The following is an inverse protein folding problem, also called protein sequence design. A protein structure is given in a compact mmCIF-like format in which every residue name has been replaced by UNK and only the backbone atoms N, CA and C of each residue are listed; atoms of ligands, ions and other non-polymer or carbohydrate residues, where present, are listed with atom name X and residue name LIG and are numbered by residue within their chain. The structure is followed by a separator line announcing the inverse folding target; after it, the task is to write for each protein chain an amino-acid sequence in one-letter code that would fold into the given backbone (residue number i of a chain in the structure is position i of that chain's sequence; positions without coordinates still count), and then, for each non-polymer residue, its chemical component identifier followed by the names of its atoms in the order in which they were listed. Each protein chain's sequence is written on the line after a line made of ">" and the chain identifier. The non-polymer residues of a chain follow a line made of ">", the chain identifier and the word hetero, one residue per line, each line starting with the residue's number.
data_IF_422559353082
#
_entry.id   IF_422559353082
#
_cell.length_a   1.000
_cell.length_b   1.000
_cell.length_c   1.000
_cell.angle_alpha   90.00
_cell.angle_beta   90.00
_cell.angle_gamma   90.00
#
_symmetry.space_group_name_H-M   'P 1'
#
loop_
_entity.id
_entity.type
_entity.pdbx_description
1 polymer ?
#
# COMPACT_ATOMS: atom_id res chain seq x y z
N UNK A 1 -22.05 33.37 0.42
CA UNK A 1 -21.40 32.32 1.76
C UNK A 1 -20.32 32.20 1.90
N UNK A 2 -19.79 31.74 2.85
CA UNK A 2 -18.30 31.81 3.26
C UNK A 2 -17.47 30.10 2.35
N UNK A 3 -16.55 30.33 2.04
CA UNK A 3 -15.55 28.95 1.78
C UNK A 3 -15.51 27.89 3.04
N UNK A 4 -15.25 28.47 4.13
CA UNK A 4 -15.04 27.48 5.27
C UNK A 4 -16.67 27.18 5.76
N UNK A 5 -17.50 27.98 5.41
CA UNK A 5 -18.97 27.24 5.66
C UNK A 5 -19.23 25.99 4.77
N UNK A 6 -18.88 26.22 3.25
CA UNK A 6 -18.87 25.31 2.01
C UNK A 6 -18.01 24.41 2.62
N UNK A 7 -16.97 24.09 3.45
CA UNK A 7 -16.08 23.06 3.64
C UNK A 7 -16.38 22.27 4.91
N UNK A 8 -17.15 23.03 5.77
CA UNK A 8 -17.31 22.26 6.69
C UNK A 8 -19.06 21.43 6.63
N UNK A 9 -19.53 21.83 5.70
CA UNK A 9 -20.60 21.54 4.76
C UNK A 9 -20.29 19.81 4.24
N UNK A 10 -19.68 20.14 2.94
CA UNK A 10 -18.91 19.04 2.67
C UNK A 10 -18.34 17.70 3.51
N UNK A 11 -17.44 18.00 4.41
CA UNK A 11 -16.88 17.61 5.39
C UNK A 11 -17.99 16.34 6.41
N UNK A 12 -19.21 17.44 6.64
CA UNK A 12 -20.29 16.65 6.97
C UNK A 12 -20.97 15.92 6.09
N UNK A 13 -21.07 15.74 4.83
CA UNK A 13 -21.55 15.05 3.88
C UNK A 13 -20.47 14.00 3.84
N UNK A 14 -19.11 13.73 3.54
CA UNK A 14 -18.40 13.23 3.48
C UNK A 14 -19.01 11.94 4.36
N UNK A 15 -18.88 11.99 5.73
CA UNK A 15 -19.00 11.48 6.80
C UNK A 15 -20.55 10.59 7.03
N UNK A 16 -21.43 11.60 6.65
CA UNK A 16 -22.74 11.26 7.24
C UNK A 16 -24.09 11.34 6.23
N UNK A 17 -23.61 11.82 5.12
CA UNK A 17 -24.22 12.03 3.69
C UNK A 17 -25.43 13.31 3.67
N UNK A 18 -25.79 13.78 2.91
CA UNK A 18 -26.93 15.11 2.75
C UNK A 18 -27.72 15.49 3.70
N UNK A 19 -28.62 14.71 4.60
CA UNK A 19 -29.08 14.47 5.80
C UNK A 19 -30.29 16.02 5.76
N UNK A 20 -29.22 16.84 6.65
CA UNK A 20 -30.73 17.89 7.06
C UNK A 20 -30.35 19.25 6.09
N UNK A 21 -29.48 19.28 5.28
CA UNK A 21 -28.78 20.17 4.22
C UNK A 21 -30.08 20.94 3.48
N UNK A 22 -30.21 22.04 2.82
CA UNK A 22 -30.67 22.94 1.85
C UNK A 22 -30.45 22.49 0.76
N UNK A 23 -31.52 22.14 -0.18
CA UNK A 23 -31.21 21.65 -1.22
C UNK A 23 -29.95 22.24 -2.27
N UNK A 24 -30.05 23.70 -2.13
CA UNK A 24 -28.87 23.89 -2.64
C UNK A 24 -27.19 23.37 -2.29
N UNK A 25 -26.99 23.39 -0.83
CA UNK A 25 -26.08 22.59 -0.09
C UNK A 25 -26.02 21.15 -0.58
N UNK A 26 -26.83 20.24 -0.85
CA UNK A 26 -26.84 18.73 -0.79
C UNK A 26 -26.36 19.31 -2.48
N UNK A 27 -26.92 19.74 -3.22
CA UNK A 27 -26.15 19.42 -4.34
C UNK A 27 -24.77 19.99 -4.81
N UNK A 28 -24.33 21.25 -3.97
CA UNK A 28 -23.25 21.36 -4.09
C UNK A 28 -22.16 20.13 -3.05
N UNK A 29 -22.43 19.87 -2.28
CA UNK A 29 -21.81 18.67 -1.49
C UNK A 29 -21.75 17.71 -2.53
N UNK A 30 -22.79 17.40 -3.47
CA UNK A 30 -22.74 16.46 -4.26
C UNK A 30 -21.72 16.52 -5.38
N UNK A 31 -21.90 17.80 -5.79
CA UNK A 31 -20.98 18.51 -7.14
C UNK A 31 -19.55 17.71 -6.56
N UNK A 32 -18.88 18.17 -5.24
CA UNK A 32 -17.67 18.53 -4.97
C UNK A 32 -17.12 17.17 -4.31
N UNK A 33 -18.02 16.57 -3.85
CA UNK A 33 -18.09 15.23 -3.92
C UNK A 33 -17.96 13.92 -4.75
N UNK A 34 -18.28 14.53 -6.30
CA UNK A 34 -18.95 13.57 -7.30
C UNK A 34 -19.57 12.77 -7.03
N UNK A 35 -20.14 12.68 -6.40
CA UNK A 35 -21.26 12.04 -6.04
C UNK A 35 -22.94 12.09 -6.80
N UNK A 36 -22.68 11.76 -8.05
CA UNK A 36 -23.78 11.33 -9.44
C UNK A 36 -24.83 10.88 -9.05
N UNK A 37 -24.65 9.93 -8.32
CA UNK A 37 -25.98 9.20 -7.41
C UNK A 37 -26.75 10.11 -6.92
N UNK A 38 -26.25 10.83 -5.70
CA UNK A 38 -26.66 11.98 -5.00
C UNK A 38 -27.48 13.10 -5.65
N UNK A 39 -26.95 13.43 -7.27
CA UNK A 39 -27.91 13.89 -7.88
C UNK A 39 -29.16 13.52 -8.62
N UNK A 40 -28.96 11.85 -9.01
CA UNK A 40 -30.02 11.41 -9.48
C UNK A 40 -31.42 11.14 -8.32
N UNK A 41 -30.99 10.74 -6.93
CA UNK A 41 -31.87 10.95 -5.81
C UNK A 41 -32.64 11.73 -5.70
N UNK A 42 -31.74 12.89 -5.87
CA UNK A 42 -33.05 14.33 -5.75
C UNK A 42 -33.29 14.67 -7.03
N UNK A 43 -33.10 14.18 -7.79
CA UNK A 43 -34.13 14.40 -9.08
C UNK A 43 -33.40 15.59 -10.18
N UNK A 44 -32.22 15.40 -10.01
CA UNK A 44 -30.90 17.08 -10.87
C UNK A 44 -30.85 16.59 -11.69
N UNK A 45 -30.30 17.10 -12.74
CA UNK A 45 -29.02 16.97 -13.85
C UNK A 45 -27.52 17.44 -13.33
N UNK A 46 -26.46 17.14 -14.06
CA UNK A 46 -25.14 18.55 -13.21
C UNK A 46 -26.12 19.76 -13.48
N UNK A 47 -26.36 19.99 -14.72
CA UNK A 47 -26.76 21.11 -15.52
C UNK A 47 -27.95 22.00 -14.37
N UNK A 48 -28.84 20.89 -13.79
CA UNK A 48 -29.65 21.80 -13.57
C UNK A 48 -29.05 21.97 -12.02
N UNK A 49 -28.33 21.35 -11.41
CA UNK A 49 -27.82 21.52 -10.08
C UNK A 49 -26.72 22.52 -10.00
N UNK A 50 -26.19 23.02 -11.21
CA UNK A 50 -25.46 24.17 -11.13
C UNK A 50 -26.47 25.74 -11.56
N UNK A 51 -27.46 25.61 -11.95
CA UNK A 51 -28.25 26.56 -12.17
C UNK A 51 -28.92 27.10 -11.18
N UNK A 52 -28.97 25.70 -10.28
CA UNK A 52 -29.67 26.34 -8.65
C UNK A 52 -29.12 26.47 -7.94
N UNK A 53 -28.11 26.22 -7.22
CA UNK A 53 -26.93 26.45 -6.60
C UNK A 53 -26.92 27.95 -7.37
N UNK A 54 -26.40 28.82 -6.01
CA UNK A 54 -25.74 30.17 -6.00
C UNK A 54 -24.94 30.36 -6.45
N UNK A 55 -24.76 31.36 -7.72
CA UNK A 55 -23.01 32.30 -8.64
C UNK A 55 -22.01 31.74 -7.84
N UNK A 56 -22.32 32.75 -7.16
CA UNK A 56 -20.78 32.49 -5.89
C UNK A 56 -20.50 31.19 -4.84
N UNK A 57 -21.17 30.33 -5.10
CA UNK A 57 -21.14 29.31 -4.51
C UNK A 57 -20.86 28.27 -5.71
N UNK A 58 -21.26 28.46 -7.11
CA UNK A 58 -20.37 27.73 -8.51
C UNK A 58 -19.14 28.19 -8.49
N UNK A 59 -18.97 29.27 -8.05
CA UNK A 59 -17.23 29.39 -8.25
C UNK A 59 -16.08 29.12 -7.11
N UNK A 60 -17.07 29.07 -6.13
CA UNK A 60 -16.20 28.25 -5.44
C UNK A 60 -16.01 26.71 -5.26
N UNK A 61 -16.55 26.26 -6.10
CA UNK A 61 -16.69 24.12 -6.39
C UNK A 61 -15.45 23.76 -6.77
N UNK A 62 -14.67 24.41 -7.32
CA UNK A 62 -13.20 24.13 -7.68
C UNK A 62 -11.99 24.23 -6.55
N UNK A 63 -12.59 25.27 -5.95
CA UNK A 63 -11.29 25.91 -4.73
C UNK A 63 -11.75 25.02 -3.57
N UNK A 64 -12.99 24.28 -3.39
CA UNK A 64 -13.45 23.93 -1.95
C UNK A 64 -12.89 21.87 -2.36
N UNK A 65 -13.80 21.70 -3.31
CA UNK A 65 -12.68 20.10 -4.21
C UNK A 65 -11.39 20.34 -3.95
N UNK A 66 -10.32 20.78 -4.53
CA UNK A 66 -9.30 21.16 -4.29
C UNK A 66 -9.07 20.67 -2.80
N UNK A 67 -9.14 21.78 -2.03
CA UNK A 67 -9.25 22.04 -0.40
C UNK A 67 -9.43 19.98 0.03
N UNK A 68 -10.66 20.09 -0.49
CA UNK A 68 -10.73 18.76 0.03
C UNK A 68 -10.12 17.12 -0.14
N UNK A 69 -9.89 17.39 -1.62
CA UNK A 69 -8.78 16.17 -2.39
C UNK A 69 -7.47 16.58 -1.44
N UNK A 70 -7.25 17.83 -0.81
CA UNK A 70 -5.43 17.51 -0.69
C UNK A 70 -6.01 17.17 1.12
N UNK A 71 -7.33 17.14 2.08
CA UNK A 71 -7.31 16.91 3.37
C UNK A 71 -7.75 15.75 3.39
N UNK A 72 -8.13 14.76 2.67
CA UNK A 72 -8.66 13.83 2.33
C UNK A 72 -6.99 12.54 1.93
N UNK A 73 -6.38 13.20 0.69
CA UNK A 73 -4.98 12.73 0.80
C UNK A 73 -4.17 12.21 2.13
N UNK A 74 -3.68 13.63 2.72
CA UNK A 74 -2.83 13.86 3.93
C UNK A 74 -3.91 12.69 5.07
N UNK A 75 -4.96 12.57 5.28
CA UNK A 75 -5.93 11.74 6.64
C UNK A 75 -5.28 10.38 5.67
N UNK A 76 -5.77 9.92 4.59
CA UNK A 76 -5.23 8.33 3.79
C UNK A 76 -3.22 8.13 3.67
N UNK A 77 -2.88 8.80 3.91
CA UNK A 77 -1.53 8.93 4.20
C UNK A 77 -1.14 8.71 5.34
N UNK A 78 -1.76 9.59 6.34
CA UNK A 78 -1.64 9.09 8.04
C UNK A 78 -1.99 7.71 8.68
N UNK A 79 -3.67 7.65 7.67
CA UNK A 79 -4.20 6.04 7.81
C UNK A 79 -3.01 5.04 7.66
N UNK A 80 -2.63 5.38 5.95
CA UNK A 80 -1.34 4.09 5.79
C UNK A 80 -0.53 3.96 6.60
N UNK A 81 0.48 5.14 6.71
CA UNK A 81 1.45 5.02 8.27
C UNK A 81 1.35 4.14 9.33
N UNK A 82 -0.20 4.84 10.20
CA UNK A 82 -0.44 4.18 10.44
C UNK A 82 -1.12 2.65 11.04
N UNK A 83 -1.44 2.24 9.51
CA UNK A 83 -1.79 0.65 9.50
C UNK A 83 -0.38 0.11 9.22
N UNK A 84 0.73 0.67 8.31
CA UNK A 84 2.28 0.09 8.41
C UNK A 84 2.70 -0.04 9.44
N UNK A 85 2.56 0.55 10.73
CA UNK A 85 3.50 1.04 11.94
C UNK A 85 2.93 -0.49 12.43
N UNK A 86 1.84 -0.34 12.69
CA UNK A 86 0.86 -1.65 13.39
C UNK A 86 1.45 -3.08 12.55
N UNK A 87 1.14 -3.10 11.62
CA UNK A 87 1.61 -4.05 10.86
C UNK A 87 3.08 -4.49 11.25
N UNK A 88 4.38 -3.55 10.95
CA UNK A 88 5.84 -3.33 11.71
C UNK A 88 6.19 -4.42 13.49
N UNK A 89 5.13 -3.55 13.67
CA UNK A 89 5.03 -3.74 15.49
C UNK A 89 4.47 -5.27 15.78
N UNK A 90 3.36 -5.51 14.75
CA UNK A 90 2.77 -6.62 15.24
C UNK A 90 3.72 -8.19 14.35
N UNK A 91 4.66 -7.67 13.75
CA UNK A 91 5.82 -8.70 12.78
C UNK A 91 6.87 -8.50 13.87
N UNK A 92 7.33 -7.38 14.61
CA UNK A 92 8.60 -7.15 15.85
C UNK A 92 8.04 -7.66 16.77
N UNK A 93 6.46 -8.08 17.22
CA UNK A 93 6.80 -8.37 18.94
C UNK A 93 7.08 -8.90 19.85
N UNK A 94 8.45 -9.39 19.31
CA UNK A 94 9.26 -9.71 20.22
C UNK A 94 10.01 -8.23 21.20
N UNK A 95 10.50 -8.38 22.50
CA UNK A 95 10.57 -7.34 22.92
C UNK A 95 12.21 -7.17 23.50
N UNK A 96 12.77 -7.99 22.04
CA UNK A 96 14.63 -8.59 22.49
C UNK A 96 15.24 -7.80 21.09
N UNK A 97 15.90 -6.32 21.06
CA UNK A 97 16.14 -5.58 19.70
C UNK A 97 17.50 -6.10 19.48
N UNK A 98 18.23 -7.17 20.46
CA UNK A 98 19.14 -8.26 19.39
C UNK A 98 18.65 -9.90 19.41
N UNK A 99 17.76 -9.99 19.75
CA UNK A 99 17.23 -11.28 18.74
C UNK A 99 17.34 -11.58 17.42
N UNK A 100 17.90 -12.17 16.56
CA UNK A 100 17.92 -13.00 15.03
C UNK A 100 16.03 -13.45 15.39
N UNK A 101 15.54 -12.41 14.48
CA UNK A 101 14.11 -13.04 13.86
C UNK A 101 14.14 -14.59 12.60
N UNK A 102 13.41 -15.60 12.99
CA UNK A 102 13.88 -16.19 11.57
C UNK A 102 12.14 -16.44 11.03
N UNK A 103 12.33 -16.26 9.98
CA UNK A 103 11.00 -16.45 9.15
C UNK A 103 11.29 -17.50 8.18
N UNK A 104 10.36 -18.52 7.63
CA UNK A 104 9.98 -19.15 6.27
C UNK A 104 9.39 -17.92 5.33
N UNK A 105 9.80 -17.90 3.85
CA UNK A 105 9.46 -16.92 2.88
C UNK A 105 8.90 -17.84 1.79
N UNK A 106 8.22 -16.67 1.04
CA UNK A 106 8.48 -17.17 -0.49
C UNK A 106 8.23 -15.86 -1.51
N UNK A 107 9.30 -15.99 -2.19
CA UNK A 107 9.24 -15.33 -3.13
C UNK A 107 7.80 -14.79 -3.81
N UNK A 108 7.47 -13.36 -4.39
CA UNK A 108 6.44 -13.26 -4.72
C UNK A 108 6.45 -12.43 -6.23
N UNK A 109 7.33 -12.03 -6.08
CA UNK A 109 7.86 -10.48 -7.68
C UNK A 109 8.99 -10.12 -6.89
N UNK A 110 9.81 -9.41 -8.14
CA UNK A 110 10.34 -8.23 -7.90
C UNK A 110 9.89 -6.81 -7.82
N UNK A 111 10.39 -5.69 -7.38
CA UNK A 111 10.69 -4.20 -8.20
C UNK A 111 11.09 -3.91 -9.12
N UNK A 112 10.58 -3.36 -10.07
CA UNK A 112 11.48 -3.01 -11.53
C UNK A 112 11.54 -1.37 -11.48
N UNK A 113 12.51 -0.58 -11.04
CA UNK A 113 12.73 0.76 -11.38
C UNK A 113 13.72 1.36 -12.27
N UNK A 114 13.22 1.15 -13.58
CA UNK A 114 14.28 1.78 -14.77
C UNK A 114 14.73 3.28 -14.76
N UNK A 115 15.67 2.88 -14.39
CA UNK A 115 17.16 3.74 -14.17
C UNK A 115 17.25 4.28 -12.85
N UNK A 116 16.87 3.14 -12.05
CA UNK A 116 17.59 3.21 -10.68
C UNK A 116 18.07 1.56 -10.29
N UNK A 117 19.25 1.98 -9.70
CA UNK A 117 20.49 0.74 -8.99
C UNK A 117 19.63 0.00 -8.10
N UNK A 118 18.32 -0.01 -7.32
CA UNK A 118 17.87 -0.50 -6.11
C UNK A 118 17.30 -1.67 -7.07
N UNK A 119 17.38 -2.75 -6.19
CA UNK A 119 16.43 -3.67 -6.07
C UNK A 119 15.27 -3.78 -5.41
N UNK A 120 14.45 -4.17 -5.63
CA UNK A 120 13.48 -5.14 -4.21
C UNK A 120 13.42 -6.33 -4.80
N UNK A 121 12.81 -7.04 -3.74
CA UNK A 121 12.30 -8.63 -3.66
C UNK A 121 10.86 -8.41 -2.77
N UNK A 122 9.68 -9.27 -3.16
CA UNK A 122 8.54 -9.09 -2.35
C UNK A 122 8.62 -10.25 -1.85
N UNK A 123 8.17 -10.88 -0.66
CA UNK A 123 8.27 -12.05 -0.28
C UNK A 123 6.49 -12.07 0.43
N UNK A 124 5.76 -13.13 1.63
CA UNK A 124 4.96 -13.73 1.60
C UNK A 124 6.03 -14.30 2.59
N UNK A 125 6.17 -13.88 4.14
CA UNK A 125 6.77 -14.26 5.22
C UNK A 125 6.05 -14.88 6.23
N UNK A 126 6.27 -15.45 6.95
CA UNK A 126 5.47 -16.44 8.23
C UNK A 126 6.98 -16.59 9.25
N UNK A 127 6.51 -16.24 10.88
CA UNK A 127 7.62 -16.18 12.03
C UNK A 127 7.95 -18.09 12.38
N UNK A 128 8.66 -18.17 12.21
CA UNK A 128 9.11 -19.33 13.10
C UNK A 128 9.33 -19.25 14.10
N UNK A 129 8.70 -20.55 15.39
CA UNK A 129 8.88 -20.89 16.38
C UNK A 129 8.54 -19.72 17.55
N UNK A 130 7.22 -18.92 17.23
CA UNK A 130 5.79 -18.80 18.19
C UNK A 130 4.58 -19.31 17.45
N UNK A 131 4.19 -19.98 18.73
CA UNK A 131 2.63 -20.78 18.57
C UNK A 131 1.92 -20.38 17.34
N UNK A 132 1.80 -20.66 16.52
CA UNK A 132 1.17 -20.53 15.22
C UNK A 132 0.62 -18.77 14.91
N UNK A 133 1.87 -18.04 14.90
CA UNK A 133 1.33 -17.02 13.64
C UNK A 133 1.20 -17.52 12.04
N UNK A 134 -0.26 -18.23 12.05
CA UNK A 134 -0.55 -18.17 10.45
C UNK A 134 -0.48 -17.15 9.85
N UNK A 135 -0.34 -15.96 10.41
CA UNK A 135 -0.64 -14.21 9.94
C UNK A 135 0.80 -14.78 8.83
N UNK A 136 0.38 -14.53 6.97
CA UNK A 136 1.67 -13.71 6.28
C UNK A 136 1.35 -12.92 6.50
N UNK A 137 2.72 -12.20 6.19
CA UNK A 137 3.10 -10.74 5.73
C UNK A 137 3.67 -10.49 4.37
N UNK A 138 3.28 -9.40 3.95
CA UNK A 138 3.91 -9.59 2.25
C UNK A 138 4.79 -8.15 2.18
N UNK A 139 6.47 -8.52 2.25
CA UNK A 139 7.43 -7.09 2.80
C UNK A 139 7.88 -7.10 1.51
N UNK A 140 8.47 -6.62 1.14
CA UNK A 140 9.43 -6.04 0.02
C UNK A 140 10.37 -5.60 0.56
N UNK A 141 11.37 -6.21 0.30
CA UNK A 141 13.01 -5.94 0.79
C UNK A 141 13.76 -5.30 -0.01
N UNK A 142 14.33 -4.13 0.12
CA UNK A 142 14.67 -2.97 -0.56
C UNK A 142 16.27 -3.19 -0.20
N UNK A 143 17.02 -3.68 -1.72
CA UNK A 143 18.68 -4.25 -1.70
C UNK A 143 19.40 -2.83 -2.34
N UNK A 144 20.22 -2.77 -1.03
CA UNK A 144 21.10 -1.24 -1.58
C UNK A 144 22.25 -2.05 -2.88
N UNK A 145 22.61 -1.28 -4.03
CA UNK A 145 23.44 -1.73 -5.28
C UNK A 145 24.96 -2.06 -4.54
N UNK A 146 25.04 -2.01 -3.24
CA UNK A 146 26.62 -1.87 -2.61
C UNK A 146 26.26 -3.42 -2.05
N UNK A 147 25.51 -3.87 -1.66
CA UNK A 147 25.48 -5.46 -0.74
C UNK A 147 24.37 -6.20 -1.91
N UNK A 148 24.00 -5.76 -3.28
CA UNK A 148 23.85 -6.95 -3.99
C UNK A 148 24.70 -7.92 -4.53
N UNK A 149 25.50 -7.47 -5.20
CA UNK A 149 26.91 -8.65 -5.74
C UNK A 149 26.85 -9.59 -4.02
N UNK A 150 27.30 -9.05 -2.92
CA UNK A 150 27.69 -10.06 -1.65
C UNK A 150 26.44 -10.97 -1.61
N UNK A 151 25.09 -10.08 -1.65
CA UNK A 151 24.23 -11.33 -1.72
C UNK A 151 24.06 -12.20 -2.61
N UNK A 152 23.93 -11.97 -3.50
CA UNK A 152 24.19 -13.14 -4.91
C UNK A 152 25.56 -14.10 -4.86
N UNK A 153 26.56 -13.79 -4.79
CA UNK A 153 27.51 -14.17 -4.02
C UNK A 153 27.20 -15.54 -3.30
N UNK A 154 27.10 -15.18 -1.92
CA UNK A 154 26.11 -15.84 -1.08
C UNK A 154 25.36 -16.81 -1.10
N UNK A 155 24.26 -16.15 -1.72
CA UNK A 155 23.28 -17.38 -2.18
C UNK A 155 24.11 -18.75 -3.36
N UNK A 156 24.93 -18.19 -4.08
CA UNK A 156 25.91 -19.32 -4.96
C UNK A 156 26.59 -19.65 -4.08
N UNK A 157 27.24 -19.45 -3.35
CA UNK A 157 28.39 -20.54 -2.69
C UNK A 157 27.25 -21.69 -1.54
N UNK A 158 26.20 -20.95 -1.12
CA UNK A 158 25.34 -21.74 -0.33
C UNK A 158 25.23 -23.05 -1.44
N UNK A 159 24.95 -22.85 -2.72
CA UNK A 159 24.28 -23.96 -3.01
C UNK A 159 25.18 -24.77 -3.34
N UNK A 160 26.48 -23.95 -3.99
CA UNK A 160 27.51 -24.81 -4.51
C UNK A 160 27.70 -25.49 -3.61
N UNK A 161 27.85 -25.18 -2.23
CA UNK A 161 28.85 -26.27 -0.79
C UNK A 161 27.73 -27.28 -0.89
N UNK A 162 26.20 -27.51 -1.06
CA UNK A 162 25.21 -28.09 -0.82
C UNK A 162 25.47 -29.04 -1.96
N UNK A 163 25.54 -28.82 -3.30
CA UNK A 163 25.72 -29.65 -4.47
C UNK A 163 27.18 -30.34 -4.53
N UNK A 164 27.95 -30.05 -3.87
CA UNK A 164 29.49 -30.48 -3.92
C UNK A 164 29.73 -31.73 -3.46
N UNK A 165 30.61 -32.67 -4.36
CA UNK A 165 30.80 -33.89 -3.85
C UNK A 165 31.40 -33.97 -2.39
N UNK A 166 31.24 -34.51 -1.29
CA UNK A 166 29.99 -35.84 -1.58
C UNK A 166 28.56 -35.61 -1.50
N UNK A 167 28.38 -34.66 -1.26
CA UNK A 167 26.78 -33.98 -1.01
C UNK A 167 25.95 -33.63 -2.16
N UNK A 168 24.70 -33.88 -1.29
CA UNK A 168 23.70 -33.51 -2.05
C UNK A 168 22.83 -32.46 -1.26
N UNK A 169 21.81 -31.34 -1.45
CA UNK A 169 21.03 -31.03 -0.40
C UNK A 169 19.98 -31.94 -0.08
N UNK A 170 20.15 -32.28 1.52
CA UNK A 170 19.29 -32.71 2.48
C UNK A 170 17.85 -33.45 2.24
N UNK A 171 17.16 -32.03 1.39
CA UNK A 171 15.66 -31.82 1.15
C UNK A 171 15.43 -32.42 -0.49
N UNK A 172 16.93 -32.54 -1.37
CA UNK A 172 17.04 -32.24 -2.47
C UNK A 172 15.96 -34.11 -2.99
N UNK A 173 15.01 -34.05 -3.73
CA UNK A 173 14.70 -35.46 -4.63
C UNK A 173 15.61 -36.32 -5.34
N UNK A 174 15.22 -37.62 -5.46
CA UNK A 174 16.30 -38.59 -5.87
C UNK A 174 16.70 -38.11 -7.13
N UNK A 175 15.75 -37.67 -8.14
CA UNK A 175 15.82 -37.06 -9.26
C UNK A 175 16.02 -35.68 -9.47
N UNK A 176 16.42 -34.86 -8.53
CA UNK A 176 16.67 -33.36 -9.04
C UNK A 176 17.75 -33.46 -9.36
N UNK A 177 17.93 -32.67 -10.82
CA UNK A 177 19.36 -32.56 -11.07
C UNK A 177 19.53 -31.40 -10.32
N UNK A 178 21.04 -31.31 -10.52
CA UNK A 178 22.22 -29.98 -9.80
C UNK A 178 22.02 -28.99 -10.72
N UNK A 179 21.18 -27.57 -10.19
CA UNK A 179 21.20 -26.77 -10.86
C UNK A 179 22.72 -25.95 -11.68
N UNK A 180 22.18 -25.67 -12.78
CA UNK A 180 22.74 -25.57 -14.42
C UNK A 180 23.75 -23.57 -13.66
N UNK A 181 23.15 -23.18 -12.70
CA UNK A 181 23.91 -22.24 -12.42
C UNK A 181 24.85 -22.59 -11.68
N UNK A 182 25.08 -23.37 -11.02
CA UNK A 182 25.45 -23.38 -10.29
C UNK A 182 27.72 -23.43 -10.64
N UNK A 183 27.70 -23.81 -11.51
CA UNK A 183 28.78 -24.22 -12.14
C UNK A 183 29.58 -23.30 -13.40
N UNK A 184 28.25 -22.59 -13.50
CA UNK A 184 28.33 -21.53 -14.45
C UNK A 184 28.32 -19.92 -13.52
N UNK A 185 29.83 -19.39 -13.64
CA UNK A 185 30.34 -18.05 -12.93
C UNK A 185 29.21 -16.94 -13.68
N UNK A 186 28.22 -16.62 -13.14
CA UNK A 186 26.80 -15.75 -13.65
C UNK A 186 28.14 -14.05 -13.32
#
# INVERSE_FOLDING_TARGET
>A
MTIEHLLRKVRSAATVGIGTMSTGEALFCALVLNRSDWLQEMGYTIAEALARIDDDAVAQISSVAKQWARERSATQHAERMATEEIAAASLLSSSDTDQTLYFSSKLVTYGSAPGYRKASLIFDIQRIGQDVSTRLYRVDISIRPEDAEGIIQHLLEVHRYAWTRPGRPLDATETEPQPFWIDNRI
#
